data_IF_994164601696
#
_entry.id   IF_994164601696
#
_cell.length_a   1.000
_cell.length_b   1.000
_cell.length_c   1.000
_cell.angle_alpha   90.00
_cell.angle_beta   90.00
_cell.angle_gamma   90.00
#
_symmetry.space_group_name_H-M   'P 1'
#
loop_
_entity.id
_entity.type
_entity.pdbx_description
1 polymer ?
#
# COMPACT_ATOMS: atom_id res chain seq x y z
N UNK A 1 -1.32 -5.49 19.69
CA UNK A 1 -0.47 -4.70 18.85
C UNK A 1 -1.16 -4.55 17.84
N UNK A 2 -1.18 -3.05 17.30
CA UNK A 2 -1.46 -2.34 15.88
C UNK A 2 -0.78 -1.77 15.24
N UNK A 3 -1.26 -2.18 14.02
CA UNK A 3 -0.31 -2.73 12.82
C UNK A 3 -0.49 -1.32 12.16
N UNK A 4 -0.31 -0.63 11.49
CA UNK A 4 -0.59 0.57 10.22
C UNK A 4 0.28 0.03 8.77
N UNK A 5 -0.69 0.19 8.15
CA UNK A 5 -0.01 0.12 6.72
C UNK A 5 -0.73 0.52 5.31
N UNK A 6 -0.27 0.68 4.60
CA UNK A 6 -0.86 0.61 3.42
C UNK A 6 -1.39 -0.29 2.72
N UNK A 7 -1.93 -0.06 1.73
CA UNK A 7 -2.90 -1.50 0.84
C UNK A 7 -1.94 -1.72 -0.18
N UNK A 8 -1.41 -0.92 -1.34
CA UNK A 8 -1.28 -0.78 -3.03
C UNK A 8 0.47 -0.75 -2.44
N UNK A 9 0.81 -2.42 -3.04
CA UNK A 9 2.40 -2.46 -3.25
C UNK A 9 3.09 -2.98 -1.91
N UNK A 10 1.96 -3.06 -0.71
CA UNK A 10 2.21 -3.39 0.60
C UNK A 10 1.39 -4.37 0.98
N UNK A 11 0.07 -4.60 0.78
CA UNK A 11 -0.43 -5.98 1.58
C UNK A 11 -1.15 -6.55 -0.73
N UNK A 12 -1.90 -5.54 -1.24
CA UNK A 12 -1.91 -6.33 -2.62
C UNK A 12 -0.97 -5.82 -3.63
N UNK A 13 -0.84 -6.41 -4.71
CA UNK A 13 -0.50 -6.27 -5.85
C UNK A 13 -0.76 -5.45 -6.61
N UNK A 14 -1.57 -4.22 -6.59
CA UNK A 14 -2.05 -3.25 -7.45
C UNK A 14 -1.49 -3.01 -8.80
N UNK A 15 -0.27 -2.87 -8.75
CA UNK A 15 1.17 -2.25 -9.97
C UNK A 15 0.59 -3.72 -11.13
N UNK A 16 1.04 -5.14 -10.70
CA UNK A 16 0.55 -5.98 -11.45
C UNK A 16 -0.80 -6.02 -12.22
N UNK A 17 -1.79 -5.63 -11.59
CA UNK A 17 -3.35 -5.29 -11.81
C UNK A 17 -3.31 -4.17 -13.04
N UNK A 18 -2.97 -2.95 -12.37
CA UNK A 18 -2.94 -1.83 -13.10
C UNK A 18 -2.16 -2.04 -14.90
N UNK A 19 -1.07 -3.00 -14.50
CA UNK A 19 -0.23 -3.08 -15.68
C UNK A 19 -0.89 -3.56 -16.54
N UNK A 20 -1.75 -4.52 -16.12
CA UNK A 20 -2.58 -5.76 -17.48
C UNK A 20 -4.01 -5.19 -17.70
N UNK A 21 -4.49 -4.20 -16.94
CA UNK A 21 -5.42 -3.72 -17.21
C UNK A 21 -4.88 -1.99 -18.56
N UNK A 22 -4.10 -1.68 -18.13
CA UNK A 22 -3.25 -0.75 -19.27
C UNK A 22 -2.87 -1.58 -20.50
N UNK A 23 -1.95 -2.52 -20.72
CA UNK A 23 -2.26 -3.10 -21.45
C UNK A 23 -3.07 -3.99 -22.65
N UNK A 24 -4.34 -3.99 -21.76
CA UNK A 24 -5.45 -3.78 -22.64
C UNK A 24 -6.07 -3.13 -22.99
N UNK A 25 -5.41 -1.81 -22.22
CA UNK A 25 -5.67 -0.41 -23.57
C UNK A 25 -5.03 0.47 -24.63
N UNK A 26 -4.40 -0.93 -24.73
CA UNK A 26 -2.70 -0.24 -25.82
C UNK A 26 -1.53 0.38 -25.56
N UNK A 27 -1.40 0.50 -24.75
CA UNK A 27 -0.26 1.31 -23.16
C UNK A 27 0.89 0.01 -23.01
N UNK A 28 2.04 0.37 -22.77
CA UNK A 28 3.17 -0.27 -23.29
C UNK A 28 4.23 0.92 -22.35
N UNK A 29 5.09 -0.31 -21.30
CA UNK A 29 5.29 0.36 -20.61
C UNK A 29 7.06 1.01 -21.27
N UNK A 30 7.58 2.34 -20.42
CA UNK A 30 8.80 2.94 -21.44
C UNK A 30 9.58 2.87 -20.86
N UNK A 31 9.43 2.99 -19.17
CA UNK A 31 10.58 2.60 -18.27
C UNK A 31 9.84 2.26 -16.49
N UNK A 32 9.79 1.00 -16.89
CA UNK A 32 9.94 -0.52 -15.87
C UNK A 32 10.09 0.07 -14.28
N UNK A 33 10.98 0.46 -14.18
CA UNK A 33 11.45 1.30 -13.00
C UNK A 33 10.97 2.53 -11.84
N UNK A 34 10.12 3.13 -12.54
CA UNK A 34 9.34 4.46 -12.17
C UNK A 34 8.55 4.29 -11.37
N UNK A 35 7.89 4.37 -10.27
CA UNK A 35 6.91 4.46 -9.18
C UNK A 35 5.46 5.17 -10.60
N UNK A 36 6.34 6.41 -10.76
CA UNK A 36 5.16 7.13 -11.06
C UNK A 36 5.23 7.03 -12.66
N UNK A 37 3.18 6.99 -12.86
CA UNK A 37 3.05 6.14 -13.75
C UNK A 37 2.85 6.76 -15.01
N UNK A 38 2.93 8.25 -15.17
CA UNK A 38 3.32 9.02 -16.20
C UNK A 38 4.67 8.70 -16.72
N UNK A 39 5.33 8.69 -16.05
CA UNK A 39 6.92 8.43 -16.49
C UNK A 39 7.00 6.51 -17.05
N UNK A 40 6.72 5.66 -15.69
CA UNK A 40 6.68 4.62 -16.56
C UNK A 40 5.64 4.17 -17.99
N UNK A 41 4.86 5.07 -18.27
CA UNK A 41 3.87 4.73 -19.63
C UNK A 41 4.48 5.73 -20.66
N UNK A 42 5.07 6.88 -20.27
CA UNK A 42 5.72 7.94 -21.15
C UNK A 42 4.33 8.61 -21.48
N UNK A 43 3.45 8.82 -20.85
CA UNK A 43 2.24 9.39 -20.88
C UNK A 43 1.90 11.07 -20.14
N UNK A 44 1.10 11.88 -20.03
CA UNK A 44 1.03 12.85 -19.45
C UNK A 44 0.32 13.09 -18.15
N UNK A 45 1.15 13.58 -16.83
CA UNK A 45 0.89 13.64 -15.80
C UNK A 45 -1.14 13.39 -15.61
N UNK A 46 -1.15 14.38 -16.19
CA UNK A 46 -3.07 14.43 -16.63
C UNK A 46 -3.68 13.26 -17.07
N UNK A 47 -3.43 12.37 -17.97
CA UNK A 47 -3.72 11.59 -18.69
C UNK A 47 -3.43 10.35 -17.50
N UNK A 48 -2.20 9.98 -16.95
CA UNK A 48 -2.06 9.19 -15.59
C UNK A 48 -2.79 9.43 -14.75
N UNK A 49 -3.22 10.77 -14.48
CA UNK A 49 -3.74 10.72 -13.00
C UNK A 49 -5.93 10.36 -13.17
N UNK A 50 -6.26 10.19 -14.21
CA UNK A 50 -7.32 10.39 -14.99
C UNK A 50 -7.57 8.63 -15.35
N UNK A 51 -6.43 7.62 -15.77
CA UNK A 51 -6.06 6.84 -15.85
C UNK A 51 -6.24 5.82 -14.25
N UNK A 52 -5.68 6.60 -13.73
CA UNK A 52 -5.29 5.72 -11.92
C UNK A 52 -6.88 6.02 -11.62
N UNK A 53 -7.02 6.94 -11.18
CA UNK A 53 -8.87 7.07 -10.80
C UNK A 53 -9.68 6.40 -11.72
N UNK A 54 -10.32 6.03 -12.97
CA UNK A 54 -10.75 5.53 -13.48
C UNK A 54 -10.45 3.94 -13.11
N UNK A 55 -9.23 3.25 -12.63
CA UNK A 55 -8.97 2.02 -12.96
C UNK A 55 -9.46 1.50 -11.42
N UNK A 56 -9.03 2.62 -9.93
CA UNK A 56 -9.51 2.60 -8.97
C UNK A 56 -10.71 2.52 -8.49
N UNK A 57 -11.55 3.06 -9.17
CA UNK A 57 -13.01 3.34 -9.40
C UNK A 57 -13.69 2.13 -10.07
N UNK A 58 -13.01 0.90 -11.00
CA UNK A 58 -13.32 0.16 -11.10
C UNK A 58 -13.77 -1.13 -10.54
N UNK A 59 -14.38 -2.18 -11.00
CA UNK A 59 -14.34 -3.71 -10.54
C UNK A 59 -13.24 -4.68 -10.41
N UNK A 60 -12.01 -3.75 -11.07
CA UNK A 60 -11.27 -4.65 -11.30
C UNK A 60 -10.22 -4.66 -9.87
N UNK A 61 -10.83 -3.24 -8.70
CA UNK A 61 -9.72 -3.03 -7.75
C UNK A 61 -10.66 -3.92 -6.13
N UNK A 62 -11.47 -4.52 -6.48
CA UNK A 62 -12.09 -5.68 -5.63
C UNK A 62 -11.39 -7.13 -5.50
N UNK A 63 -10.37 -6.73 -7.20
CA UNK A 63 -9.96 -8.44 -6.89
C UNK A 63 -8.27 -8.23 -7.29
N UNK A 64 -7.91 -6.83 -7.04
CA UNK A 64 -6.44 -7.00 -6.63
C UNK A 64 -5.76 -8.23 -6.08
N UNK A 65 -4.69 -9.31 -6.33
CA UNK A 65 -3.86 -10.31 -6.06
C UNK A 65 -3.09 -9.74 -4.70
N UNK A 66 -3.20 -10.40 -3.56
CA UNK A 66 -2.22 -10.28 -2.90
C UNK A 66 -0.79 -9.95 -3.33
N UNK A 67 0.06 -9.39 -2.83
CA UNK A 67 1.80 -8.92 -2.66
C UNK A 67 2.23 -10.21 -1.96
N UNK A 68 3.13 -10.87 -3.10
CA UNK A 68 4.35 -11.79 -2.32
C UNK A 68 3.76 -12.77 -1.34
N UNK A 69 4.16 -12.56 -0.27
CA UNK A 69 3.86 -13.51 0.92
C UNK A 69 2.74 -13.12 2.30
N UNK A 70 2.04 -12.35 1.85
CA UNK A 70 1.15 -10.82 2.37
C UNK A 70 0.59 -11.99 3.59
N UNK A 71 -0.48 -12.96 2.54
CA UNK A 71 -1.66 -13.48 3.02
C UNK A 71 -0.85 -14.56 4.36
N UNK A 72 0.02 -14.88 4.01
CA UNK A 72 0.81 -15.99 5.10
C UNK A 72 1.34 -15.29 6.52
N UNK A 73 2.06 -13.81 6.45
CA UNK A 73 2.74 -13.29 7.48
C UNK A 73 1.24 -12.27 8.04
N UNK A 74 0.36 -11.26 7.21
CA UNK A 74 -0.21 -10.85 8.35
C UNK A 74 -1.67 -12.13 8.78
N UNK A 75 -1.96 -13.17 8.17
CA UNK A 75 -2.77 -14.40 9.35
C UNK A 75 -2.15 -14.50 10.29
N UNK A 76 -0.66 -14.39 9.91
CA UNK A 76 0.57 -14.77 11.44
C UNK A 76 0.42 -14.21 12.34
N UNK A 77 0.44 -13.05 12.15
CA UNK A 77 0.71 -11.67 12.97
C UNK A 77 -0.92 -11.66 13.58
N UNK A 78 -2.13 -11.80 12.55
CA UNK A 78 -3.31 -11.53 13.20
C UNK A 78 -3.40 -13.14 14.50
N UNK A 79 -3.11 -13.63 13.43
CA UNK A 79 -3.69 -15.16 14.94
C UNK A 79 -2.66 -15.38 15.45
N UNK A 80 -1.70 -15.29 15.46
CA UNK A 80 -0.50 -15.72 16.57
C UNK A 80 -0.34 -14.56 17.32
N UNK A 81 -0.30 -13.13 17.13
CA UNK A 81 0.48 -12.50 17.93
C UNK A 81 -0.32 -11.22 18.71
N UNK A 82 -2.19 -11.90 17.67
CA UNK A 82 -3.08 -10.93 18.09
C UNK A 82 -2.81 -9.43 17.92
N UNK A 83 -2.38 -8.97 16.49
CA UNK A 83 -2.39 -7.92 15.46
C UNK A 83 -3.33 -7.51 15.49
N UNK A 84 -4.05 -6.48 15.01
CA UNK A 84 -4.76 -5.44 14.92
C UNK A 84 -4.14 -4.34 13.87
N UNK A 85 -5.14 -4.48 12.53
CA UNK A 85 -4.61 -3.80 11.18
C UNK A 85 -5.54 -2.55 11.10
N UNK A 86 -4.79 -1.67 10.90
CA UNK A 86 -5.36 -0.62 10.31
C UNK A 86 -5.24 0.06 8.85
N UNK A 87 -5.51 -0.28 7.97
CA UNK A 87 -5.25 -0.02 6.42
C UNK A 87 -5.71 1.67 6.02
N UNK A 88 -4.27 2.54 5.52
CA UNK A 88 -4.38 3.77 5.17
C UNK A 88 -4.01 3.60 3.69
N UNK A 89 -4.92 3.96 2.97
CA UNK A 89 -4.45 4.01 1.51
C UNK A 89 -5.14 5.17 0.73
N UNK A 90 -4.51 5.50 -0.48
CA UNK A 90 -4.80 6.84 -1.42
C UNK A 90 -5.09 6.40 -2.57
N UNK A 91 -6.54 5.44 -3.12
CA UNK A 91 -7.06 5.00 -4.16
C UNK A 91 -8.11 5.69 -4.54
N UNK A 92 -8.87 6.49 -3.84
CA UNK A 92 -10.37 6.83 -4.42
C UNK A 92 -11.28 6.88 -2.79
N UNK A 93 -12.42 8.11 -3.00
CA UNK A 93 -12.67 8.14 -2.04
C UNK A 93 -14.67 7.97 -2.77
N UNK A 94 -14.73 7.22 -3.51
CA UNK A 94 -15.69 6.87 -4.54
C UNK A 94 -16.30 5.70 -3.20
N UNK A 95 -17.86 5.85 -2.40
CA UNK A 95 -17.98 4.76 -1.92
C UNK A 95 -17.86 3.02 -2.41
N UNK A 96 -18.36 3.03 -3.24
CA UNK A 96 -18.27 2.03 -3.93
C UNK A 96 -16.85 1.43 -3.75
N UNK A 97 -15.58 2.25 -4.77
CA UNK A 97 -14.58 1.86 -4.09
C UNK A 97 -13.97 1.26 -3.41
N UNK A 98 -14.23 1.89 -2.59
CA UNK A 98 -14.02 1.89 -0.58
C UNK A 98 -14.43 0.49 -0.86
N UNK A 99 -15.70 0.32 -0.81
CA UNK A 99 -16.56 -1.16 -0.53
C UNK A 99 -16.19 -1.91 -1.03
N UNK A 100 -15.64 -2.05 -2.33
CA UNK A 100 -14.97 -2.94 -3.18
C UNK A 100 -13.06 -3.61 -2.51
N UNK A 101 -13.06 -2.62 -2.13
CA UNK A 101 -11.21 -2.53 -1.11
C UNK A 101 -11.56 -3.58 -0.05
N UNK A 102 -12.59 -2.78 0.75
CA UNK A 102 -12.85 -3.40 2.02
C UNK A 102 -13.23 -5.13 1.82
N UNK A 103 -13.83 -5.63 0.85
CA UNK A 103 -14.42 -6.78 0.27
C UNK A 103 -13.15 -7.62 0.38
N UNK A 104 -12.00 -6.86 -0.89
CA UNK A 104 -10.69 -7.83 -1.10
C UNK A 104 -9.88 -7.62 -0.20
N UNK A 105 -9.47 -7.15 0.78
CA UNK A 105 -8.75 -7.00 2.15
C UNK A 105 -9.83 -8.33 2.91
N UNK A 106 -11.12 -8.38 2.92
CA UNK A 106 -11.91 -9.12 3.61
C UNK A 106 -11.73 -10.52 2.70
N UNK A 107 -11.36 -11.05 1.80
CA UNK A 107 -11.56 -12.44 1.27
C UNK A 107 -10.21 -12.90 1.36
N UNK A 108 -8.93 -11.89 1.01
CA UNK A 108 -7.59 -12.29 1.02
C UNK A 108 -7.12 -12.79 2.56
N UNK A 109 -7.48 -11.98 3.79
CA UNK A 109 -6.91 -12.03 4.88
C UNK A 109 -7.79 -12.77 6.02
N UNK A 110 -9.25 -12.22 5.88
CA UNK A 110 -10.11 -12.89 6.83
C UNK A 110 -10.79 -11.94 7.16
N UNK A 111 -12.07 -12.25 7.73
CA UNK A 111 -12.95 -10.87 8.19
C UNK A 111 -12.40 -10.54 9.83
N UNK A 112 -12.10 -9.06 10.14
CA UNK A 112 -11.77 -9.10 11.21
C UNK A 112 -10.42 -8.48 11.63
N UNK A 113 -9.59 -9.01 10.42
CA UNK A 113 -8.28 -8.76 10.37
C UNK A 113 -8.17 -7.29 10.69
N UNK A 114 -8.71 -6.48 9.42
CA UNK A 114 -8.10 -5.03 9.79
C UNK A 114 -9.86 -4.50 10.48
N UNK A 115 -9.54 -3.96 11.41
CA UNK A 115 -10.33 -3.12 12.23
C UNK A 115 -10.61 -1.56 11.28
N UNK A 116 -9.55 -1.51 10.47
CA UNK A 116 -10.44 -0.03 9.81
C UNK A 116 -9.74 -0.34 8.74
N UNK A 117 -10.46 0.85 7.70
CA UNK A 117 -9.90 0.66 6.22
C UNK A 117 -10.01 2.71 5.74
N UNK A 118 -9.41 2.95 5.63
CA UNK A 118 -9.33 4.63 5.98
C UNK A 118 -8.68 4.70 3.97
N UNK A 119 -9.57 4.94 3.09
CA UNK A 119 -9.30 5.32 2.06
C UNK A 119 -9.25 6.66 1.37
N UNK A 120 -8.35 7.36 1.14
CA UNK A 120 -7.96 8.58 0.62
C UNK A 120 -8.37 8.56 -0.82
N UNK A 121 -8.19 9.62 -1.19
CA UNK A 121 -8.46 10.38 -2.70
C UNK A 121 -6.89 10.03 -3.65
N UNK A 122 -7.29 9.59 -4.96
CA UNK A 122 -6.41 9.23 -5.59
C UNK A 122 -4.95 10.15 -5.38
N UNK A 123 -3.70 9.51 -5.10
CA UNK A 123 -2.71 10.68 -4.78
C UNK A 123 -2.40 11.30 -3.43
N UNK A 124 -3.56 11.52 -2.85
CA UNK A 124 -3.63 12.21 -1.82
C UNK A 124 -2.36 11.79 -0.88
N UNK A 125 -2.33 12.94 0.01
CA UNK A 125 -0.87 12.70 1.41
C UNK A 125 -1.73 12.04 2.20
N UNK A 126 -1.15 11.69 3.07
CA UNK A 126 -1.65 10.70 4.43
C UNK A 126 -1.28 11.30 6.17
N UNK A 127 -0.95 12.26 5.62
CA UNK A 127 -0.26 13.27 7.23
C UNK A 127 -1.75 13.53 7.74
N UNK A 128 -2.66 13.85 7.51
CA UNK A 128 -4.06 14.10 8.72
C UNK A 128 -4.10 12.97 9.04
N UNK A 129 -4.62 11.99 7.98
CA UNK A 129 -5.15 10.49 8.25
C UNK A 129 -4.26 9.65 9.18
N UNK A 130 -2.12 9.59 9.59
CA UNK A 130 -1.60 9.54 10.22
C UNK A 130 -1.64 10.31 11.90
N UNK A 131 -1.91 11.45 11.42
CA UNK A 131 -1.74 12.37 13.01
C UNK A 131 -2.59 11.67 14.43
N UNK A 132 -3.76 11.50 14.20
CA UNK A 132 -4.12 10.44 14.81
C UNK A 132 -3.26 9.11 15.77
N UNK A 133 -2.60 8.87 15.44
CA UNK A 133 -1.29 8.04 15.28
C UNK A 133 -0.24 8.43 15.93
N UNK A 134 0.32 9.66 16.13
CA UNK A 134 1.95 10.56 16.34
C UNK A 134 2.15 10.11 17.83
N UNK A 135 3.48 9.28 17.78
CA UNK A 135 4.07 9.33 18.65
C UNK A 135 3.39 8.05 19.41
N UNK A 136 2.68 6.99 18.54
CA UNK A 136 2.83 5.85 19.48
C UNK A 136 3.04 5.20 19.41
N UNK A 137 4.74 5.27 18.56
CA UNK A 137 5.05 4.02 18.30
C UNK A 137 4.74 2.64 17.77
N UNK A 138 3.44 2.86 16.88
CA UNK A 138 2.97 1.50 16.34
C UNK A 138 3.93 1.79 14.95
N UNK A 139 3.78 0.47 14.04
CA UNK A 139 4.50 -0.06 13.34
C UNK A 139 3.58 0.12 12.03
N UNK A 140 4.13 0.93 11.29
CA UNK A 140 3.84 1.54 10.13
C UNK A 140 4.80 1.06 8.82
N UNK A 141 3.78 0.36 7.85
CA UNK A 141 4.19 -0.50 6.62
C UNK A 141 3.93 0.34 5.47
N UNK A 142 4.91 0.71 4.58
CA UNK A 142 4.53 1.31 3.42
C UNK A 142 5.29 1.14 2.34
N UNK A 143 5.76 1.25 1.30
CA UNK A 143 6.65 1.17 0.21
C UNK A 143 6.78 2.28 -0.68
N UNK A 144 6.14 3.50 -0.43
CA UNK A 144 6.31 4.62 -0.52
C UNK A 144 7.39 5.07 0.50
N UNK A 145 9.08 5.17 0.10
CA UNK A 145 10.05 6.05 0.82
C UNK A 145 9.54 7.05 1.67
N UNK A 146 9.15 8.12 0.91
CA UNK A 146 8.76 9.34 1.71
C UNK A 146 7.77 9.14 2.81
N UNK A 147 6.91 8.48 2.31
CA UNK A 147 6.04 8.32 2.99
C UNK A 147 6.13 7.58 4.64
N UNK A 148 6.93 6.30 4.56
CA UNK A 148 7.84 6.08 5.32
C UNK A 148 8.59 6.57 6.16
N UNK A 149 9.66 7.35 5.54
CA UNK A 149 10.22 8.18 6.43
C UNK A 149 9.14 9.67 6.92
N UNK A 150 7.97 9.93 6.41
CA UNK A 150 6.83 11.34 7.31
C UNK A 150 6.46 9.98 8.45
N UNK A 151 6.34 8.26 8.50
CA UNK A 151 5.50 7.73 9.57
C UNK A 151 7.06 7.70 10.48
N UNK A 152 8.21 7.82 10.33
CA UNK A 152 9.27 7.92 11.66
C UNK A 152 9.36 9.03 11.55
N UNK A 153 9.00 10.54 11.31
CA UNK A 153 9.15 11.44 11.91
C UNK A 153 7.74 12.12 12.70
N UNK A 154 6.30 11.12 12.62
CA UNK A 154 5.53 11.23 13.30
C UNK A 154 5.73 10.44 14.90
N UNK A 155 6.59 9.53 14.75
CA UNK A 155 7.04 8.96 16.00
C UNK A 155 6.51 7.40 15.61
N UNK A 156 6.27 6.88 14.84
CA UNK A 156 5.61 5.66 14.60
C UNK A 156 7.24 4.83 14.16
N UNK A 157 7.18 3.34 14.25
CA UNK A 157 7.83 2.44 14.18
C UNK A 157 7.99 2.02 13.07
N UNK A 158 8.75 2.78 11.70
CA UNK A 158 8.50 3.21 9.87
C UNK A 158 9.13 1.79 9.75
N UNK A 159 8.31 1.07 8.61
CA UNK A 159 9.16 0.14 7.72
C UNK A 159 8.91 0.43 6.14
N UNK A 160 9.24 0.33 5.36
CA UNK A 160 9.49 0.14 3.72
C UNK A 160 9.61 -1.25 3.22
N UNK A 161 8.88 -1.72 2.46
CA UNK A 161 8.77 -2.65 1.70
C UNK A 161 9.50 -2.47 0.27
N UNK A 162 10.60 -2.97 0.37
CA UNK A 162 11.60 -2.99 -1.27
C UNK A 162 10.43 -3.49 -2.41
N UNK A 163 10.76 -2.56 -3.33
CA UNK A 163 10.49 -2.59 -4.63
C UNK A 163 11.85 -2.01 -5.65
N UNK A 164 11.55 -2.29 -6.76
CA UNK A 164 12.46 -1.58 -7.70
C UNK A 164 12.85 -0.14 -8.02
N UNK A 165 11.46 0.26 -7.64
CA UNK A 165 11.33 2.08 -7.86
C UNK A 165 11.99 2.32 -6.42
N UNK A 166 12.20 2.03 -4.95
CA UNK A 166 12.62 2.22 -4.15
C UNK A 166 13.71 2.51 -3.55
N UNK A 167 14.73 0.86 -3.93
CA UNK A 167 15.45 -0.08 -3.94
C UNK A 167 16.68 1.15 -4.04
N UNK A 168 16.47 2.58 -4.46
CA UNK A 168 18.30 3.52 -4.17
C UNK A 168 17.56 4.35 -3.64
N UNK A 169 16.78 4.70 -2.93
CA UNK A 169 16.21 6.01 -2.03
C UNK A 169 16.66 6.31 -0.84
N UNK A 170 17.72 6.60 -0.66
CA UNK A 170 18.11 6.82 0.95
C UNK A 170 16.81 7.26 1.73
N UNK A 171 17.30 6.33 3.01
CA UNK A 171 16.08 6.77 3.95
C UNK A 171 16.73 7.31 5.22
N UNK A 172 15.68 7.65 5.96
CA UNK A 172 15.71 8.26 7.81
C UNK A 172 16.62 7.53 8.08
N UNK A 173 17.53 7.09 9.48
CA UNK A 173 17.94 6.52 9.89
C UNK A 173 17.07 5.85 10.62
N UNK A 174 15.83 6.09 11.23
CA UNK A 174 14.68 5.66 11.74
C UNK A 174 13.78 4.84 11.19
N UNK A 175 14.01 4.47 9.44
CA UNK A 175 13.11 3.63 8.57
C UNK A 175 13.65 2.40 8.32
N UNK A 176 13.22 1.04 8.67
CA UNK A 176 14.00 -0.26 8.29
C UNK A 176 13.33 -0.17 7.15
N UNK A 177 14.15 -0.95 6.50
CA UNK A 177 14.01 -1.52 4.89
C UNK A 177 13.80 -3.16 4.88
N UNK A 178 12.62 -3.58 4.26
CA UNK A 178 12.32 -5.12 4.35
C UNK A 178 11.87 -5.53 3.39
N UNK A 179 12.49 -6.47 2.75
CA UNK A 179 11.64 -7.50 1.65
C UNK A 179 10.65 -8.00 1.42
N UNK A 180 9.89 -8.20 2.19
CA UNK A 180 8.55 -8.84 2.12
C UNK A 180 8.41 -9.13 3.53
N UNK A 181 7.04 -9.79 3.95
CA UNK A 181 6.28 -9.68 5.09
C UNK A 181 7.02 -10.39 5.77
N UNK A 182 7.53 -11.76 5.59
CA UNK A 182 8.41 -12.81 6.53
C UNK A 182 9.40 -11.45 7.15
N UNK A 183 10.65 -10.77 6.63
CA UNK A 183 11.28 -10.33 6.87
C UNK A 183 11.26 -9.37 8.20
N UNK A 184 9.54 -8.64 7.93
CA UNK A 184 9.12 -7.63 8.84
C UNK A 184 8.68 -8.65 9.75
N UNK A 185 7.94 -9.54 10.14
CA UNK A 185 7.77 -10.66 11.24
C UNK A 185 8.63 -10.99 11.55
N UNK A 186 9.90 -10.99 10.98
CA UNK A 186 11.01 -11.56 12.04
C UNK A 186 11.33 -10.11 12.82
N UNK A 187 11.13 -9.43 12.57
CA UNK A 187 11.44 -7.81 13.37
C UNK A 187 10.89 -7.68 14.60
N UNK A 188 9.41 -7.49 14.07
CA UNK A 188 8.28 -7.24 14.90
C UNK A 188 7.34 -8.14 15.71
N UNK A 189 7.62 -10.02 15.77
CA UNK A 189 6.93 -10.70 16.18
C UNK A 189 7.83 -11.28 17.58
#
# INVERSE_FOLDING_TARGET
MIILTDCDGVLLDWAQSYHWWMHRKGYRPVDSTAYAMDVHYGITRAESKELCVTFCESAAVGFLPPLRDAIKYVRKLHEEKGAVFHCITSMSDDPWAIKLREQNLDRIFGKGVFERVVCLGCGDDKDEALERYRDSNFVWVKDKAENADLGAKMGLDSYLINHIYNENHTLNDNVTRVDNWKHLYDYIA
#
